data_IF_591061693368
#
_entry.id   IF_591061693368
#
_cell.length_a   1.000
_cell.length_b   1.000
_cell.length_c   1.000
_cell.angle_alpha   90.00
_cell.angle_beta   90.00
_cell.angle_gamma   90.00
#
_symmetry.space_group_name_H-M   'P 1'
#
loop_
_entity.id
_entity.type
_entity.pdbx_description
1 polymer ?
#
# COMPACT_ATOMS: atom_id res chain seq x y z
N UNK A 1 2.83 -19.25 -1.34
CA UNK A 1 3.38 -18.92 0.26
C UNK A 1 4.04 -17.31 0.07
N UNK A 2 3.15 -16.29 -0.14
CA UNK A 2 3.28 -14.63 -1.06
C UNK A 2 2.39 -13.87 0.05
N UNK A 3 3.49 -13.73 1.45
CA UNK A 3 3.42 -12.05 1.98
C UNK A 3 4.70 -12.23 3.13
N UNK A 4 5.37 -11.65 2.90
CA UNK A 4 6.61 -11.14 3.96
C UNK A 4 6.91 -11.47 4.81
N UNK A 5 5.66 -12.26 5.90
CA UNK A 5 5.30 -12.20 7.03
C UNK A 5 5.16 -10.87 8.06
N UNK A 6 5.22 -9.75 7.53
CA UNK A 6 5.34 -8.42 8.29
C UNK A 6 4.41 -9.02 9.46
N UNK A 7 5.09 -9.10 11.06
CA UNK A 7 3.96 -8.97 12.03
C UNK A 7 3.58 -7.25 12.59
N UNK A 8 4.05 -6.49 11.67
CA UNK A 8 3.85 -4.97 11.80
C UNK A 8 2.31 -5.32 11.44
N UNK A 9 1.61 -4.25 12.44
CA UNK A 9 0.12 -3.87 12.35
C UNK A 9 0.04 -3.06 11.17
N UNK A 10 -0.97 -2.80 10.14
CA UNK A 10 -1.64 -1.67 9.07
C UNK A 10 -2.62 -1.41 9.78
N UNK A 11 -2.97 -0.20 9.63
CA UNK A 11 -4.15 0.22 9.87
C UNK A 11 -4.92 0.59 8.60
N UNK A 12 -4.38 0.33 7.41
CA UNK A 12 -4.50 1.15 5.84
C UNK A 12 -4.10 0.43 4.58
N UNK A 13 -5.20 -0.20 4.02
CA UNK A 13 -4.39 -0.77 2.91
C UNK A 13 -4.35 0.23 1.52
N UNK A 14 -3.19 0.42 0.70
CA UNK A 14 -3.53 1.15 -0.33
C UNK A 14 -3.92 0.28 -1.41
N UNK A 15 -4.70 0.78 -2.52
CA UNK A 15 -5.24 0.32 -3.61
C UNK A 15 -4.94 1.03 -4.89
N UNK A 16 -3.95 0.92 -5.59
CA UNK A 16 -3.20 1.88 -7.05
C UNK A 16 -4.59 1.22 -8.37
N UNK A 17 -5.05 1.78 -8.47
CA UNK A 17 -5.91 2.08 -9.89
C UNK A 17 -5.28 2.52 -10.84
N UNK A 18 -5.76 2.54 -12.04
CA UNK A 18 -5.53 2.82 -13.56
C UNK A 18 -6.54 4.42 -13.28
N UNK A 19 -6.07 5.27 -13.77
CA UNK A 19 -6.41 6.63 -13.67
C UNK A 19 -7.68 6.85 -14.95
N UNK A 20 -7.87 5.96 -15.58
CA UNK A 20 -8.90 5.76 -16.20
C UNK A 20 -10.03 5.79 -15.44
N UNK A 21 -10.11 4.93 -14.33
CA UNK A 21 -11.32 4.14 -13.75
C UNK A 21 -12.42 4.89 -12.85
N UNK A 22 -13.64 5.37 -13.23
CA UNK A 22 -14.27 5.97 -12.47
C UNK A 22 -14.32 5.67 -10.93
N UNK A 23 -13.29 6.68 -10.20
CA UNK A 23 -13.04 6.30 -8.64
C UNK A 23 -14.47 6.38 -7.69
N UNK A 24 -15.23 7.21 -8.17
CA UNK A 24 -16.79 7.54 -7.58
C UNK A 24 -17.71 5.99 -7.46
N UNK A 25 -17.78 5.70 -8.62
CA UNK A 25 -18.93 4.72 -9.04
C UNK A 25 -17.43 3.36 -8.52
N UNK A 26 -16.68 3.25 -8.31
CA UNK A 26 -15.62 2.11 -7.50
C UNK A 26 -15.61 2.45 -6.10
N UNK A 27 -15.89 3.25 -5.28
CA UNK A 27 -16.30 3.66 -4.33
C UNK A 27 -18.31 3.64 -3.61
N UNK A 28 -18.75 3.63 -4.53
CA UNK A 28 -19.80 3.60 -4.41
C UNK A 28 -20.81 2.03 -4.23
N UNK A 29 -19.75 1.41 -5.47
CA UNK A 29 -20.00 -0.24 -5.64
C UNK A 29 -19.72 -0.83 -4.49
N UNK A 30 -18.24 -0.44 -3.77
CA UNK A 30 -17.95 -0.78 -2.33
C UNK A 30 -18.44 -0.28 -1.52
N UNK A 31 -19.38 0.74 -1.11
CA UNK A 31 -19.80 1.33 -0.37
C UNK A 31 -21.17 -0.03 -0.22
N UNK A 32 -21.66 0.03 -1.15
CA UNK A 32 -22.78 -0.90 -1.31
C UNK A 32 -22.84 -2.31 -1.24
N UNK A 33 -21.58 -2.59 -1.01
CA UNK A 33 -21.24 -4.27 -0.71
C UNK A 33 -21.10 -4.39 1.24
N UNK A 34 -21.90 -5.11 1.81
CA UNK A 34 -22.16 -5.81 3.57
C UNK A 34 -20.84 -5.61 3.58
N UNK A 35 -19.61 -6.06 3.64
CA UNK A 35 -18.75 -6.54 3.50
C UNK A 35 -17.73 -5.00 3.92
N UNK A 36 -18.25 -3.44 3.52
CA UNK A 36 -17.58 -2.42 3.84
C UNK A 36 -18.42 -1.67 4.53
N UNK A 37 -18.32 -0.76 5.76
CA UNK A 37 -18.45 0.74 5.89
C UNK A 37 -17.82 2.03 5.19
N UNK A 38 -18.70 2.65 5.48
CA UNK A 38 -18.66 4.19 4.66
C UNK A 38 -18.51 5.11 6.13
N UNK A 39 -17.10 5.11 6.83
CA UNK A 39 -16.87 5.63 7.89
C UNK A 39 -15.95 7.25 7.59
N UNK A 40 -17.41 8.19 8.11
CA UNK A 40 -16.73 9.82 8.10
C UNK A 40 -15.98 10.12 6.52
N UNK A 41 -16.07 9.39 5.42
CA UNK A 41 -16.16 9.33 4.19
C UNK A 41 -14.74 8.51 3.70
N UNK A 42 -14.15 7.60 4.35
CA UNK A 42 -13.03 6.22 4.07
C UNK A 42 -13.89 4.89 4.43
N UNK A 43 -13.65 4.18 3.18
CA UNK A 43 -14.26 3.10 3.40
C UNK A 43 -13.54 2.30 4.21
N UNK A 44 -14.14 1.02 4.77
CA UNK A 44 -13.62 0.09 5.67
C UNK A 44 -13.52 -0.72 5.32
N UNK A 45 -12.93 -2.13 4.92
CA UNK A 45 -13.28 -3.51 5.55
C UNK A 45 -13.89 -3.71 6.53
N UNK A 46 -15.46 -4.50 6.34
CA UNK A 46 -15.88 -5.00 7.78
C UNK A 46 -15.07 -6.38 8.43
N UNK A 47 -14.62 -6.43 9.34
CA UNK A 47 -13.92 -7.69 9.95
C UNK A 47 -13.49 -7.91 11.27
N UNK A 48 -14.28 -8.19 11.95
CA UNK A 48 -14.32 -8.50 13.40
C UNK A 48 -12.97 -8.30 14.04
N UNK A 49 -11.66 -9.48 13.82
CA UNK A 49 -11.05 -9.02 14.32
C UNK A 49 -9.64 -7.48 14.15
N UNK A 50 -10.15 -7.35 12.81
CA UNK A 50 -9.47 -5.99 12.11
C UNK A 50 -10.35 -5.24 11.18
N UNK A 51 -10.16 -4.26 11.02
CA UNK A 51 -11.47 -3.25 10.08
C UNK A 51 -10.50 -1.99 9.22
N UNK A 52 -9.46 -2.20 8.30
CA UNK A 52 -8.49 -1.41 7.70
C UNK A 52 -9.20 -0.39 6.92
N UNK A 53 -8.83 0.64 7.07
CA UNK A 53 -9.13 1.68 5.88
C UNK A 53 -8.61 1.68 4.45
N UNK A 54 -8.90 1.43 3.46
CA UNK A 54 -8.98 1.80 2.09
C UNK A 54 -9.44 2.81 0.96
N UNK A 55 -7.74 2.96 0.86
CA UNK A 55 -7.18 3.82 0.16
C UNK A 55 -7.29 4.19 -1.48
N UNK A 56 -8.15 4.14 -2.20
CA UNK A 56 -8.12 4.09 -3.46
C UNK A 56 -7.10 5.17 -4.49
N UNK A 57 -5.49 4.98 -4.66
CA UNK A 57 -4.79 5.21 -5.02
C UNK A 57 -4.96 5.42 -6.92
N UNK A 58 -4.85 6.60 -7.57
CA UNK A 58 -4.51 6.52 -9.10
C UNK A 58 -3.09 7.03 -8.94
N UNK A 59 -2.11 7.68 -8.10
CA UNK A 59 -0.35 7.49 -7.84
C UNK A 59 -0.33 7.24 -6.63
N UNK A 60 1.06 6.40 -6.98
CA UNK A 60 1.42 5.54 -5.33
C UNK A 60 2.61 6.55 -4.81
N UNK A 61 3.04 7.37 -5.62
CA UNK A 61 4.21 8.19 -4.75
C UNK A 61 4.73 8.69 -6.17
N UNK A 62 4.74 10.02 -5.93
CA UNK A 62 5.05 11.23 -6.60
C UNK A 62 3.76 11.57 -8.07
N UNK A 63 4.38 10.79 -9.31
CA UNK A 63 3.98 10.76 -9.92
C UNK A 63 3.60 9.19 -10.50
N UNK A 64 3.65 8.06 -9.97
CA UNK A 64 4.01 6.68 -10.33
C UNK A 64 2.76 6.01 -10.20
N UNK A 65 1.73 6.09 -11.30
CA UNK A 65 0.67 5.55 -12.16
C UNK A 65 0.78 3.77 -11.49
N UNK A 66 -0.34 3.33 -12.04
CA UNK A 66 -0.28 1.99 -11.87
C UNK A 66 0.12 1.23 -13.26
N UNK A 67 0.28 2.03 -14.34
CA UNK A 67 0.44 1.61 -15.49
C UNK A 67 2.17 1.36 -15.69
N UNK A 68 3.01 2.08 -14.36
CA UNK A 68 4.40 2.18 -14.26
C UNK A 68 5.17 0.95 -13.82
N UNK A 69 3.62 1.10 -12.10
CA UNK A 69 3.80 -0.04 -10.97
C UNK A 69 3.80 -1.35 -11.97
N UNK A 70 3.03 -1.37 -12.77
CA UNK A 70 2.45 -3.19 -12.70
C UNK A 70 3.83 -3.59 -13.86
N UNK A 71 4.65 -3.13 -14.37
CA UNK A 71 5.75 -4.26 -14.65
C UNK A 71 7.09 -4.76 -13.52
N UNK A 72 6.31 -4.21 -12.63
CA UNK A 72 7.55 -3.99 -11.01
C UNK A 72 6.65 -4.96 -10.53
N UNK A 73 5.00 -5.62 -10.47
CA UNK A 73 4.40 -6.37 -9.95
C UNK A 73 4.09 -7.93 -10.29
N UNK A 74 3.98 -8.66 -9.31
CA UNK A 74 4.01 -9.75 -9.66
C UNK A 74 2.34 -10.47 -9.32
N UNK A 75 1.64 -11.55 -9.79
CA UNK A 75 0.55 -11.65 -9.41
C UNK A 75 0.34 -12.85 -9.06
N UNK A 76 -0.74 -12.44 -7.42
CA UNK A 76 -1.39 -13.25 -6.75
C UNK A 76 -2.73 -14.11 -6.76
N UNK A 77 -2.72 -14.80 -7.19
CA UNK A 77 -4.14 -15.14 -7.58
C UNK A 77 -4.55 -14.16 -8.83
N UNK A 78 -5.29 -13.12 -8.23
CA UNK A 78 -5.93 -12.11 -9.15
C UNK A 78 -5.16 -10.17 -8.65
N UNK A 79 -4.92 -10.49 -7.84
CA UNK A 79 -3.88 -9.45 -7.16
C UNK A 79 -2.89 -8.93 -7.57
N UNK A 80 -2.68 -8.08 -8.05
CA UNK A 80 -1.13 -7.63 -8.39
C UNK A 80 -0.45 -6.54 -7.16
N UNK A 81 0.62 -7.32 -7.08
CA UNK A 81 0.98 -7.35 -5.72
C UNK A 81 2.79 -6.51 -6.19
N UNK A 82 2.93 -4.89 -5.76
CA UNK A 82 4.96 -4.71 -5.71
C UNK A 82 6.01 -5.74 -5.48
N UNK A 83 6.71 -6.09 -6.42
CA UNK A 83 7.79 -6.95 -5.52
C UNK A 83 8.67 -5.66 -4.34
N UNK A 84 9.14 -6.75 -3.56
CA UNK A 84 10.03 -6.28 -2.60
C UNK A 84 10.76 -5.43 -3.24
N UNK A 85 11.59 -5.21 -4.12
CA UNK A 85 12.91 -4.36 -4.39
C UNK A 85 11.75 -3.24 -4.82
N UNK A 86 10.57 -3.17 -5.84
CA UNK A 86 9.55 -2.22 -6.04
C UNK A 86 9.28 -1.44 -4.59
N UNK A 87 8.53 -2.01 -3.76
CA UNK A 87 7.84 -1.77 -2.64
C UNK A 87 9.22 -1.14 -1.64
N UNK A 88 10.69 -1.52 -1.86
CA UNK A 88 11.49 -0.93 -1.17
C UNK A 88 11.86 0.45 -1.46
N UNK A 89 12.09 0.63 -2.87
CA UNK A 89 12.24 1.79 -3.62
C UNK A 89 11.05 3.00 -3.44
N UNK A 90 9.94 2.66 -3.35
CA UNK A 90 8.74 3.56 -2.93
C UNK A 90 8.42 3.48 -1.68
N UNK A 91 9.04 3.00 -0.28
CA UNK A 91 8.99 3.07 0.78
C UNK A 91 10.47 4.20 1.13
N UNK A 92 11.33 4.04 0.25
CA UNK A 92 12.61 5.23 0.33
C UNK A 92 11.96 6.33 -0.18
N UNK A 93 11.40 6.22 -1.40
CA UNK A 93 11.35 7.91 -1.93
C UNK A 93 9.88 8.10 -0.54
N UNK A 94 8.67 7.38 -0.53
CA UNK A 94 8.03 8.04 0.92
C UNK A 94 9.11 8.92 1.93
N UNK A 95 9.88 7.94 2.65
CA UNK A 95 11.01 8.50 3.50
C UNK A 95 11.54 9.88 3.03
N UNK A 96 11.95 9.67 2.25
CA UNK A 96 12.70 11.13 1.80
C UNK A 96 11.58 12.04 1.50
N UNK A 97 10.66 12.21 0.88
CA UNK A 97 9.31 13.62 0.73
C UNK A 97 8.61 13.68 1.67
N UNK A 98 8.38 12.90 3.04
CA UNK A 98 7.43 12.93 3.83
C UNK A 98 8.01 13.69 4.89
N UNK A 99 7.59 14.38 5.26
CA UNK A 99 7.59 15.52 6.96
C UNK A 99 6.40 14.20 8.02
N UNK A 100 7.31 14.41 9.10
CA UNK A 100 6.75 14.02 10.16
C UNK A 100 4.88 14.88 10.29
N UNK A 101 3.70 14.42 10.33
CA UNK A 101 2.41 15.05 10.15
C UNK A 101 2.12 16.01 11.12
N UNK A 102 1.43 16.88 11.09
CA UNK A 102 1.23 18.52 12.16
C UNK A 102 0.33 17.34 13.29
N UNK A 103 0.44 16.24 13.14
CA UNK A 103 -0.72 15.12 14.89
C UNK A 103 0.69 14.72 15.44
N UNK A 104 1.98 14.56 14.87
CA UNK A 104 2.81 13.50 15.58
C UNK A 104 2.99 12.33 14.81
N UNK A 105 2.56 12.16 13.97
CA UNK A 105 2.61 10.92 13.56
C UNK A 105 3.88 10.97 12.84
N UNK A 106 5.14 10.23 13.19
CA UNK A 106 6.29 9.84 12.94
C UNK A 106 6.28 9.03 11.48
N UNK A 107 5.72 9.22 10.24
CA UNK A 107 5.66 8.41 8.94
C UNK A 107 6.88 8.27 8.56
N UNK A 108 7.98 9.34 8.76
CA UNK A 108 9.55 8.52 8.69
C UNK A 108 9.85 7.05 9.57
N UNK A 109 9.52 7.39 10.80
CA UNK A 109 9.73 6.18 12.01
C UNK A 109 9.11 4.67 11.01
N UNK A 110 7.76 4.97 10.82
CA UNK A 110 6.96 3.88 10.22
C UNK A 110 7.70 3.55 9.08
N UNK A 111 7.79 4.10 7.99
CA UNK A 111 8.88 4.14 7.15
C UNK A 111 10.64 3.34 6.95
N UNK A 112 11.15 3.91 7.95
CA UNK A 112 12.38 3.08 8.61
C UNK A 112 12.22 1.86 8.79
N UNK A 113 11.15 1.64 9.55
CA UNK A 113 10.92 0.31 9.86
C UNK A 113 10.40 -0.64 8.44
N UNK A 114 9.72 -0.06 7.52
CA UNK A 114 9.19 -1.15 6.17
C UNK A 114 10.60 -1.30 5.52
N UNK A 115 11.43 0.07 5.40
CA UNK A 115 12.82 -0.11 4.69
C UNK A 115 13.47 -1.37 5.89
N UNK A 116 13.88 -1.58 6.64
CA UNK A 116 14.89 -2.11 7.39
C UNK A 116 13.98 -3.79 6.71
N UNK A 117 12.84 -3.59 7.14
CA UNK A 117 12.60 -5.00 6.95
C UNK A 117 12.36 -5.70 5.09
N UNK A 118 12.07 -4.42 4.64
CA UNK A 118 12.12 -5.30 3.23
C UNK A 118 13.73 -5.52 2.95
N UNK A 119 14.84 -4.44 2.73
CA UNK A 119 16.21 -5.18 2.77
C UNK A 119 16.41 -6.55 3.46
N UNK A 120 15.86 -6.90 4.61
CA UNK A 120 16.31 -8.08 5.29
C UNK A 120 15.77 -9.48 3.92
N UNK A 121 14.58 -9.25 3.47
CA UNK A 121 13.49 -9.56 2.47
C UNK A 121 14.15 -9.75 1.51
N UNK A 122 15.07 -9.07 0.85
CA UNK A 122 15.70 -9.24 -0.45
C UNK A 122 16.76 -9.68 -0.33
N UNK A 123 17.21 -11.41 -1.00
CA UNK A 123 18.45 -11.72 -1.04
C UNK A 123 19.67 -10.79 -1.16
N UNK A 124 20.67 -10.40 -0.67
CA UNK A 124 21.97 -9.58 -0.66
C UNK A 124 22.81 -10.39 -1.50
N UNK A 125 22.78 -9.85 -3.17
CA UNK A 125 23.78 -10.34 -3.98
C UNK A 125 25.09 -10.61 -3.42
N UNK A 126 25.41 -11.11 -2.76
CA UNK A 126 26.79 -11.68 -2.18
C UNK A 126 27.95 -11.39 -3.16
N UNK A 127 28.42 -10.28 -4.04
CA UNK A 127 29.21 -10.20 -4.78
C UNK A 127 30.09 -10.88 -4.44
N UNK A 128 30.49 -11.95 -5.06
CA UNK A 128 32.18 -12.72 -4.98
C UNK A 128 33.50 -11.38 -5.58
#
# INVERSE_FOLDING_TARGET
MLHLESQRATSDVGILITSSEDLAALFSLLAADEAFSNENGQLRFKHSAFSPSLDNLTIAVQNITFEQANPHCFTLKEVKIPTPGYSLAMKVQCFYLREDDENGHKKRESDITDIRFLCNQIPQKRSL
#
